data_IF_594124971087
#
_entry.id   IF_594124971087
#
_cell.length_a   1.000
_cell.length_b   1.000
_cell.length_c   1.000
_cell.angle_alpha   90.00
_cell.angle_beta   90.00
_cell.angle_gamma   90.00
#
_symmetry.space_group_name_H-M   'P 1'
#
loop_
_entity.id
_entity.type
_entity.pdbx_description
1 polymer ?
#
# COMPACT_ATOMS: atom_id res chain seq x y z
N UNK A 1 11.07 11.31 17.41
CA UNK A 1 10.69 10.42 16.85
C UNK A 1 11.41 10.27 15.26
N UNK A 2 11.08 11.76 14.77
CA UNK A 2 11.07 12.00 12.67
C UNK A 2 12.35 12.94 12.97
N UNK A 3 13.08 13.43 13.98
CA UNK A 3 13.91 14.07 13.88
C UNK A 3 13.61 15.57 13.39
N UNK A 4 14.44 16.32 12.32
CA UNK A 4 14.15 17.39 11.73
C UNK A 4 14.64 17.04 9.97
N UNK A 5 13.94 16.57 9.21
CA UNK A 5 14.30 15.91 8.24
C UNK A 5 14.29 17.54 7.09
N UNK A 6 15.60 17.55 6.38
CA UNK A 6 16.03 18.82 5.25
C UNK A 6 15.84 18.42 4.24
N UNK A 7 16.17 17.34 3.66
CA UNK A 7 16.47 16.94 2.38
C UNK A 7 15.12 15.81 1.98
N UNK A 8 14.83 15.32 0.76
CA UNK A 8 13.93 14.10 0.57
C UNK A 8 14.59 12.92 0.82
N UNK A 9 15.76 12.35 1.10
CA UNK A 9 16.88 11.48 1.17
C UNK A 9 16.63 11.71 2.89
N UNK A 10 16.84 12.48 3.90
CA UNK A 10 16.11 12.21 4.93
C UNK A 10 14.61 11.73 5.34
N UNK A 11 14.21 11.82 4.15
CA UNK A 11 12.62 11.30 3.93
C UNK A 11 12.31 9.96 4.37
N UNK A 12 13.39 9.32 2.47
CA UNK A 12 13.48 8.07 2.34
C UNK A 12 13.81 7.25 3.19
N UNK A 13 15.33 8.04 3.93
CA UNK A 13 15.76 7.01 5.07
C UNK A 13 14.47 6.91 6.36
N UNK A 14 14.08 7.52 6.77
CA UNK A 14 13.05 7.42 7.98
C UNK A 14 12.61 6.35 7.13
N UNK A 15 11.40 6.39 5.92
CA UNK A 15 10.77 5.51 5.46
C UNK A 15 12.08 3.73 5.31
N UNK A 16 12.98 3.60 4.90
CA UNK A 16 13.85 3.00 5.07
C UNK A 16 13.77 2.49 6.64
N UNK A 17 13.89 3.08 7.30
CA UNK A 17 14.49 3.18 8.62
C UNK A 17 12.92 2.38 9.64
N UNK A 18 11.79 2.58 9.22
CA UNK A 18 10.67 2.23 9.65
C UNK A 18 10.72 0.75 9.21
N UNK A 19 10.60 0.99 8.14
CA UNK A 19 11.03 -0.71 7.54
C UNK A 19 11.78 -2.12 8.33
N UNK A 20 13.03 -1.20 8.03
CA UNK A 20 13.97 -2.16 8.70
C UNK A 20 13.98 -2.18 10.78
N UNK A 21 12.76 -1.94 10.83
CA UNK A 21 12.45 -1.34 12.38
C UNK A 21 13.63 -0.65 13.27
N UNK A 22 14.24 0.22 12.84
CA UNK A 22 15.25 1.22 13.61
C UNK A 22 13.94 2.20 13.90
N UNK A 23 13.04 2.86 13.49
CA UNK A 23 11.73 3.33 13.51
C UNK A 23 10.32 2.82 14.04
N UNK A 24 10.09 3.06 14.88
CA UNK A 24 8.55 2.71 15.63
C UNK A 24 7.25 3.22 15.17
N UNK A 25 7.53 4.39 13.99
CA UNK A 25 6.19 4.57 13.17
C UNK A 25 6.43 5.67 12.16
N UNK A 26 5.73 6.10 11.63
CA UNK A 26 5.41 6.76 10.35
C UNK A 26 3.71 7.67 10.65
N UNK A 27 3.75 8.94 10.10
CA UNK A 27 2.21 9.13 10.10
C UNK A 27 0.56 8.03 9.95
N UNK A 28 0.84 7.76 8.71
CA UNK A 28 0.47 6.79 8.34
C UNK A 28 0.40 5.44 8.67
N UNK A 29 1.37 5.01 9.88
CA UNK A 29 1.54 3.78 10.66
C UNK A 29 1.97 3.86 11.87
N UNK A 30 0.72 3.77 12.97
CA UNK A 30 1.03 3.84 14.46
C UNK A 30 0.92 2.37 14.71
N UNK A 31 1.02 1.74 14.18
CA UNK A 31 1.37 0.19 14.72
C UNK A 31 2.24 -0.56 14.36
N UNK A 32 3.24 -1.68 14.81
CA UNK A 32 3.83 -2.55 14.35
C UNK A 32 3.66 -3.04 12.64
N UNK A 33 4.87 -3.29 11.79
CA UNK A 33 4.67 -4.12 10.83
C UNK A 33 3.90 -5.39 10.67
N UNK A 34 3.06 -5.95 10.42
CA UNK A 34 2.28 -7.24 9.90
C UNK A 34 3.50 -8.17 9.98
N UNK A 35 3.61 -9.25 10.18
CA UNK A 35 4.00 -10.48 9.76
C UNK A 35 3.96 -10.76 8.44
N UNK A 36 3.39 -10.43 7.52
CA UNK A 36 3.22 -10.77 5.91
C UNK A 36 4.38 -9.76 5.64
N UNK A 37 4.62 -8.65 6.44
CA UNK A 37 5.61 -7.52 5.86
C UNK A 37 7.08 -7.69 6.02
N UNK A 38 7.22 -8.24 6.87
CA UNK A 38 8.17 -8.87 7.24
C UNK A 38 9.17 -9.68 6.11
N UNK A 39 8.36 -10.52 5.18
CA UNK A 39 8.83 -10.96 4.25
C UNK A 39 9.26 -10.14 3.10
N UNK A 40 8.60 -8.87 2.65
CA UNK A 40 9.27 -8.02 2.32
C UNK A 40 10.06 -6.82 2.62
N UNK A 41 10.25 -6.67 3.72
CA UNK A 41 10.95 -5.57 4.20
C UNK A 41 12.19 -4.94 3.73
N UNK A 42 13.00 -5.71 3.58
CA UNK A 42 14.24 -5.29 2.87
C UNK A 42 14.21 -4.42 1.42
N UNK A 43 13.46 -5.64 0.65
CA UNK A 43 12.81 -5.10 -0.22
C UNK A 43 12.41 -3.59 -0.40
N UNK A 44 11.24 -3.74 0.26
CA UNK A 44 10.18 -2.09 0.70
C UNK A 44 11.01 -0.82 1.35
N UNK A 45 12.33 -1.43 1.84
CA UNK A 45 13.33 -0.57 2.09
C UNK A 45 14.30 0.15 1.43
N UNK A 46 14.67 -1.01 -0.03
CA UNK A 46 15.35 -0.33 -1.03
C UNK A 46 14.23 0.22 -2.27
N UNK A 47 12.94 0.11 -1.69
CA UNK A 47 12.06 1.07 -2.63
C UNK A 47 12.10 2.08 -2.18
N UNK A 48 11.69 2.73 -0.67
CA UNK A 48 11.91 3.52 -0.13
C UNK A 48 13.17 4.32 -0.25
N UNK A 49 14.34 4.12 -0.30
CA UNK A 49 15.39 4.56 -0.56
C UNK A 49 15.56 5.45 -1.81
N UNK A 50 15.37 4.40 -2.58
CA UNK A 50 14.78 4.91 -3.87
C UNK A 50 14.35 6.01 -4.31
N UNK A 51 13.32 7.08 -3.09
CA UNK A 51 12.17 7.84 -3.58
C UNK A 51 10.67 7.44 -3.51
N UNK A 52 10.88 6.22 -3.20
CA UNK A 52 9.14 5.38 -4.04
C UNK A 52 8.64 5.63 -1.90
N UNK A 53 8.28 6.63 -2.01
CA UNK A 53 7.81 6.64 -0.67
C UNK A 53 6.36 5.63 0.25
N UNK A 54 6.46 4.60 0.71
CA UNK A 54 5.86 2.90 0.60
C UNK A 54 5.14 3.48 1.88
N UNK A 55 3.43 3.63 1.84
CA UNK A 55 2.63 3.67 2.94
C UNK A 55 1.68 2.23 2.72
N UNK A 56 1.50 1.38 1.79
CA UNK A 56 0.88 0.05 2.00
C UNK A 56 1.38 -1.00 1.21
N UNK A 57 1.47 -2.26 1.24
CA UNK A 57 1.86 -3.53 0.78
C UNK A 57 1.54 -4.79 0.94
N UNK A 58 1.92 -5.50 0.33
CA UNK A 58 1.13 -6.61 0.52
C UNK A 58 2.02 -7.30 -0.39
N UNK A 59 2.62 -8.73 -0.20
CA UNK A 59 3.30 -10.23 -0.68
C UNK A 59 2.60 -10.51 -1.83
N UNK A 60 3.03 -11.07 -3.01
CA UNK A 60 2.35 -12.03 -3.87
C UNK A 60 1.95 -13.53 -2.84
N UNK A 61 1.43 -14.21 -2.73
CA UNK A 61 0.85 -15.40 -2.21
C UNK A 61 0.18 -16.52 -2.99
N UNK A 62 0.89 -17.83 -3.24
CA UNK A 62 -0.04 -18.56 -4.45
C UNK A 62 -0.38 -19.86 -3.60
N UNK A 63 -1.15 -19.86 -3.46
CA UNK A 63 -1.96 -21.26 -2.71
C UNK A 63 -1.80 -21.95 -1.54
N UNK A 64 -1.55 -20.54 -0.41
CA UNK A 64 -0.60 -21.16 1.05
C UNK A 64 -2.11 -21.59 1.36
N UNK A 65 -2.16 -22.91 3.00
CA UNK A 65 -3.15 -23.56 3.41
C UNK A 65 -4.17 -22.33 4.22
N UNK A 66 -5.31 -22.55 4.06
CA UNK A 66 -5.93 -21.49 4.96
C UNK A 66 -5.92 -21.22 6.63
N UNK A 67 -4.61 -22.34 7.24
CA UNK A 67 -4.34 -22.34 8.51
C UNK A 67 -2.84 -22.18 8.47
N UNK A 68 -2.06 -21.63 7.20
CA UNK A 68 -1.16 -20.62 7.45
C UNK A 68 -0.88 -19.44 8.69
N UNK A 69 0.41 -19.85 9.33
CA UNK A 69 0.33 -18.65 10.11
C UNK A 69 0.76 -16.96 10.04
N UNK A 70 0.93 -17.11 8.92
CA UNK A 70 1.49 -15.96 8.70
C UNK A 70 0.09 -15.14 7.35
N UNK A 71 -0.05 -16.05 6.71
CA UNK A 71 -0.79 -15.54 5.14
C UNK A 71 -2.54 -16.51 5.34
N UNK A 72 -2.49 -17.12 6.34
CA UNK A 72 -4.42 -17.91 6.14
C UNK A 72 -5.04 -17.28 7.16
N UNK A 73 -6.15 -17.77 6.18
CA UNK A 73 -7.65 -16.71 6.82
C UNK A 73 -8.56 -18.21 6.30
N UNK A 74 -9.51 -17.64 6.50
CA UNK A 74 -11.29 -18.30 6.34
C UNK A 74 -11.11 -19.76 6.84
N UNK A 75 -12.12 -20.22 6.20
CA UNK A 75 -12.19 -21.87 6.59
C UNK A 75 -11.20 -23.21 6.44
N UNK A 76 -10.87 -23.99 6.95
CA UNK A 76 -9.87 -25.14 7.10
C UNK A 76 -10.22 -25.67 5.86
N UNK A 77 -8.93 -26.26 5.77
CA UNK A 77 -8.89 -27.18 4.30
C UNK A 77 -9.04 -26.11 2.91
N UNK A 78 -8.35 -25.57 3.16
CA UNK A 78 -8.76 -24.21 1.44
C UNK A 78 -7.63 -23.77 1.23
N UNK A 79 -7.19 -22.79 0.37
CA UNK A 79 -6.10 -21.99 -0.20
C UNK A 79 -6.20 -20.88 -0.04
N UNK A 80 -5.63 -19.86 -0.06
CA UNK A 80 -5.13 -18.67 0.07
C UNK A 80 -4.50 -17.88 -0.30
N UNK A 81 -4.34 -17.30 -1.93
CA UNK A 81 -3.75 -16.36 -2.37
C UNK A 81 -3.70 -15.08 -2.25
N UNK A 82 -2.71 -14.26 -2.91
CA UNK A 82 -2.27 -12.72 -2.71
C UNK A 82 -1.95 -12.45 -4.14
N UNK A 83 -1.83 -11.26 -5.11
CA UNK A 83 -1.17 -10.56 -6.22
C UNK A 83 -0.41 -9.57 -5.20
N UNK A 84 1.12 -9.38 -5.42
CA UNK A 84 1.81 -8.48 -5.21
C UNK A 84 1.34 -6.91 -4.98
N UNK A 85 0.81 -6.05 -4.35
CA UNK A 85 0.91 -4.71 -4.28
C UNK A 85 1.61 -3.83 -3.55
N UNK A 86 1.62 -2.69 -4.17
CA UNK A 86 2.70 -0.99 -3.31
C UNK A 86 1.50 -0.24 -3.40
N UNK A 87 1.73 0.70 -2.31
CA UNK A 87 1.11 1.91 -2.59
C UNK A 87 2.09 3.18 -1.92
N UNK A 88 2.65 3.87 -2.42
CA UNK A 88 3.55 4.93 -2.07
C UNK A 88 3.27 6.28 -2.73
N UNK A 89 4.26 7.34 -2.24
CA UNK A 89 4.31 8.50 -2.71
C UNK A 89 5.26 8.98 -3.26
N UNK A 90 5.23 9.12 -4.43
CA UNK A 90 5.99 9.73 -5.80
C UNK A 90 6.35 10.86 -6.56
N UNK A 91 7.53 11.57 -6.03
CA UNK A 91 8.32 12.48 -7.10
C UNK A 91 7.38 12.54 -8.15
N UNK A 92 7.29 13.38 -9.08
CA UNK A 92 6.81 13.57 -10.40
C UNK A 92 7.52 13.01 -11.49
N UNK A 93 9.22 13.25 -11.14
CA UNK A 93 10.40 12.55 -12.22
C UNK A 93 10.13 11.42 -12.19
N UNK A 94 10.40 10.99 -10.62
CA UNK A 94 10.30 9.73 -10.51
C UNK A 94 9.28 9.07 -11.25
N UNK A 95 7.92 9.24 -11.00
CA UNK A 95 6.70 8.64 -11.67
C UNK A 95 6.99 8.75 -13.15
N UNK A 96 7.43 9.18 -13.85
CA UNK A 96 7.75 9.34 -15.44
C UNK A 96 8.49 8.07 -15.50
N UNK A 97 10.02 7.80 -14.91
CA UNK A 97 10.83 6.74 -15.01
C UNK A 97 10.00 5.70 -14.50
N UNK A 98 9.02 5.43 -13.62
CA UNK A 98 8.32 4.22 -13.42
C UNK A 98 7.66 3.90 -14.46
N UNK A 99 6.77 4.71 -15.27
CA UNK A 99 5.69 4.76 -16.00
C UNK A 99 6.57 3.74 -17.30
N UNK A 100 7.83 4.59 -17.93
CA UNK A 100 8.50 4.16 -19.08
C UNK A 100 8.53 2.62 -18.30
N UNK A 101 9.42 2.27 -17.65
CA UNK A 101 9.76 0.97 -17.11
C UNK A 101 8.42 0.19 -16.62
N UNK A 102 7.18 0.27 -16.65
CA UNK A 102 6.18 -1.03 -16.46
C UNK A 102 5.13 -0.66 -18.11
N UNK A 103 5.65 0.62 -18.71
CA UNK A 103 4.89 0.72 -19.93
C UNK A 103 4.62 -0.56 -20.85
N UNK A 104 5.90 -1.77 -20.79
CA UNK A 104 6.57 -2.94 -21.81
C UNK A 104 5.73 -4.02 -21.00
N UNK A 105 4.96 -4.14 -19.82
CA UNK A 105 4.80 -5.11 -18.56
C UNK A 105 3.17 -5.24 -18.52
N UNK A 106 2.33 -5.93 -19.36
CA UNK A 106 1.02 -6.36 -19.09
C UNK A 106 0.73 -6.85 -18.14
N UNK A 107 1.42 -7.41 -17.51
CA UNK A 107 1.05 -8.01 -16.20
C UNK A 107 0.82 -6.64 -14.94
N UNK A 108 1.14 -5.60 -15.29
CA UNK A 108 1.16 -4.18 -14.03
C UNK A 108 -0.17 -3.64 -14.47
N UNK A 109 -0.98 -3.35 -12.94
CA UNK A 109 -2.02 -2.38 -13.29
C UNK A 109 -1.86 -1.16 -12.53
N UNK A 110 -1.57 0.17 -12.78
CA UNK A 110 -1.25 1.10 -11.54
C UNK A 110 -2.22 2.27 -11.91
N UNK A 111 -2.48 2.88 -10.99
CA UNK A 111 -3.50 4.24 -10.42
C UNK A 111 -2.26 5.51 -10.14
N UNK A 112 -2.38 6.47 -10.44
CA UNK A 112 -1.58 7.52 -9.56
C UNK A 112 -2.48 8.69 -9.62
N UNK A 113 -2.19 9.54 -8.50
CA UNK A 113 -3.21 10.62 -8.47
C UNK A 113 -2.33 11.51 -7.51
N UNK A 114 -2.35 12.93 -7.83
CA UNK A 114 -1.55 13.99 -6.89
C UNK A 114 -2.64 15.03 -6.44
N UNK A 115 -2.25 15.90 -5.49
CA UNK A 115 -2.83 16.93 -4.61
C UNK A 115 -4.30 17.47 -5.34
N UNK A 116 -3.72 17.66 -6.70
CA UNK A 116 -4.49 18.80 -7.70
C UNK A 116 -5.56 17.96 -8.67
N UNK A 117 -5.15 16.96 -8.38
CA UNK A 117 -6.68 15.69 -8.94
C UNK A 117 -6.16 15.16 -10.38
N UNK A 118 -4.70 15.76 -10.66
CA UNK A 118 -4.29 14.56 -11.71
C UNK A 118 -4.35 12.97 -11.89
N UNK A 119 -4.90 12.78 -12.40
CA UNK A 119 -5.36 10.69 -12.50
C UNK A 119 -4.64 10.37 -13.72
N UNK A 120 -3.69 9.46 -13.34
CA UNK A 120 -3.16 9.03 -14.25
C UNK A 120 -3.32 7.19 -14.28
N UNK A 121 -3.30 6.26 -15.44
CA UNK A 121 -3.82 4.72 -15.23
C UNK A 121 -3.43 4.50 -16.68
N UNK A 122 -2.77 2.52 -16.62
CA UNK A 122 -3.48 2.10 -17.59
C UNK A 122 -4.59 1.10 -17.57
N UNK A 123 -5.18 1.06 -16.38
CA UNK A 123 -6.58 0.31 -16.30
C UNK A 123 -7.59 0.52 -17.25
N UNK A 124 -7.70 -1.02 -18.24
CA UNK A 124 -8.50 -0.94 -19.39
C UNK A 124 -9.82 -0.77 -19.11
N UNK A 125 -10.17 -0.41 -17.57
CA UNK A 125 -12.16 -0.77 -17.01
C UNK A 125 -11.94 -0.23 -15.60
N UNK A 126 -12.78 0.30 -15.44
CA UNK A 126 -13.36 0.87 -13.95
C UNK A 126 -13.92 -0.52 -13.01
N UNK A 127 -13.13 -2.45 -13.45
CA UNK A 127 -13.90 -2.68 -12.73
C UNK A 127 -12.86 -3.31 -11.77
N UNK A 128 -13.33 -4.00 -10.52
CA UNK A 128 -12.15 -4.08 -9.41
C UNK A 128 -11.68 -5.25 -9.77
N UNK A 129 -10.30 -4.80 -9.40
CA UNK A 129 -8.99 -5.68 -9.52
C UNK A 129 -8.94 -6.93 -8.44
N UNK A 130 -9.27 -7.92 -8.10
CA UNK A 130 -9.40 -8.75 -7.57
C UNK A 130 -7.55 -9.00 -6.62
N UNK A 131 -7.26 -9.01 -5.78
CA UNK A 131 -6.04 -8.69 -4.92
C UNK A 131 -5.11 -9.94 -3.81
N UNK A 132 -6.37 -10.16 -3.41
CA UNK A 132 -6.52 -11.17 -2.11
C UNK A 132 -7.82 -12.04 -2.17
N UNK A 133 -7.88 -13.49 -2.67
CA UNK A 133 -8.95 -14.21 -2.44
C UNK A 133 -8.49 -16.21 -2.20
N UNK A 134 -9.62 -16.28 -1.69
CA UNK A 134 -9.31 -17.55 -1.06
C UNK A 134 -10.39 -18.74 -1.74
N UNK A 135 -9.80 -20.21 -2.05
CA UNK A 135 -10.64 -21.28 -2.11
C UNK A 135 -11.38 -22.28 -1.24
N UNK A 136 -12.44 -22.47 -0.67
CA UNK A 136 -12.63 -23.13 0.07
C UNK A 136 -13.79 -24.31 0.04
N UNK A 137 -13.70 -25.44 0.21
CA UNK A 137 -14.62 -27.23 0.47
C UNK A 137 -15.89 -26.50 0.65
N UNK A 138 -16.61 -26.65 -0.23
CA UNK A 138 -17.89 -26.42 -0.40
C UNK A 138 -18.38 -24.90 -0.61
N UNK A 139 -17.81 -23.94 -0.73
CA UNK A 139 -18.02 -22.39 -0.69
C UNK A 139 -17.69 -22.17 -2.26
N UNK A 140 -18.58 -20.54 -2.91
CA UNK A 140 -18.16 -19.63 -3.92
C UNK A 140 -16.15 -19.14 -3.28
N UNK A 141 -15.65 -18.76 -4.33
CA UNK A 141 -14.56 -18.55 -4.10
C UNK A 141 -14.61 -16.67 -3.33
N UNK A 142 -13.68 -16.51 -2.14
CA UNK A 142 -14.08 -15.49 -1.41
C UNK A 142 -12.78 -14.57 -1.81
N UNK A 143 -13.48 -13.37 -2.04
CA UNK A 143 -12.69 -11.74 -2.59
C UNK A 143 -12.57 -10.67 -1.84
N UNK A 144 -12.13 -10.64 -0.88
CA UNK A 144 -12.20 -9.78 0.31
C UNK A 144 -11.51 -8.93 -0.08
N UNK A 145 -10.12 -8.88 -0.83
CA UNK A 145 -9.43 -7.61 -1.31
C UNK A 145 -9.37 -6.72 -2.57
N UNK A 146 -9.91 -5.82 -2.79
CA UNK A 146 -9.98 -5.41 -4.26
C UNK A 146 -9.33 -3.88 -4.21
N UNK A 147 -9.03 -3.66 -5.58
CA UNK A 147 -8.08 -2.37 -5.90
C UNK A 147 -8.79 -1.91 -7.33
N UNK A 148 -9.54 -1.02 -7.00
CA UNK A 148 -10.52 -0.12 -8.12
C UNK A 148 -10.16 1.82 -8.21
N UNK A 149 -9.94 2.12 -9.47
CA UNK A 149 -10.09 3.53 -9.66
C UNK A 149 -10.93 4.08 -8.94
N UNK A 150 -11.87 4.40 -8.64
CA UNK A 150 -13.13 4.94 -8.07
C UNK A 150 -12.90 4.66 -6.79
N UNK A 151 -12.55 3.78 -5.93
CA UNK A 151 -12.25 3.93 -4.73
C UNK A 151 -11.07 4.19 -4.27
N UNK A 152 -10.03 4.59 -5.18
CA UNK A 152 -8.99 5.21 -5.22
C UNK A 152 -8.87 6.81 -5.35
N UNK A 153 -10.23 7.08 -6.21
CA UNK A 153 -10.39 8.61 -6.04
C UNK A 153 -11.30 9.25 -5.40
N UNK A 154 -12.03 8.60 -4.96
CA UNK A 154 -13.49 8.77 -4.50
C UNK A 154 -13.47 10.18 -3.39
N UNK A 155 -13.88 10.94 -3.98
CA UNK A 155 -14.77 12.02 -3.56
C UNK A 155 -16.32 12.24 -2.85
N UNK A 156 -16.03 13.60 -1.71
CA UNK A 156 -17.38 13.80 -1.42
C UNK A 156 -18.70 13.95 -2.19
N UNK A 157 -19.31 13.15 -2.48
CA UNK A 157 -20.86 13.64 -3.28
C UNK A 157 -21.71 13.32 -1.99
N UNK A 158 -21.74 14.22 -1.08
CA UNK A 158 -23.04 14.27 -0.67
C UNK A 158 -23.73 15.24 -0.84
N UNK A 159 -24.60 14.43 -2.38
CA UNK A 159 -25.75 15.43 -2.55
C UNK A 159 -26.39 14.38 -4.20
N UNK A 160 -27.28 13.16 -3.52
CA UNK A 160 -28.43 12.90 -4.37
C UNK A 160 -29.07 11.52 -4.08
N UNK A 161 -30.67 11.47 -3.39
CA UNK A 161 -30.89 11.06 -2.30
C UNK A 161 -30.87 9.60 -2.51
N UNK A 162 -31.52 9.24 -1.29
CA UNK A 162 -31.69 7.70 -0.67
C UNK A 162 -32.73 7.28 -1.33
N UNK A 163 -33.05 6.55 -2.89
CA UNK A 163 -34.06 6.11 -3.46
C UNK A 163 -33.74 5.00 -4.46
N UNK A 164 -33.07 3.54 -4.09
CA UNK A 164 -33.85 2.23 -5.23
C UNK A 164 -32.53 1.37 -4.22
N UNK A 165 -33.21 0.86 -2.96
CA UNK A 165 -33.09 -0.38 -2.86
C UNK A 165 -33.67 -1.04 -1.95
N UNK A 166 -34.85 -0.83 -2.14
CA UNK A 166 -36.26 -1.86 -2.04
C UNK A 166 -36.63 -3.11 -3.14
N UNK A 167 -36.19 -4.12 -2.63
CA UNK A 167 -36.66 -5.20 -1.65
C UNK A 167 -35.56 -6.52 -2.05
N UNK A 168 -35.41 -6.96 -0.78
CA UNK A 168 -35.36 -9.00 -0.64
C UNK A 168 -34.81 -8.90 0.57
N UNK A 169 -35.53 -9.20 1.26
CA UNK A 169 -35.85 -9.98 2.79
C UNK A 169 -34.88 -10.75 3.53
N UNK A 170 -34.48 -10.05 4.13
CA UNK A 170 -35.02 -10.57 5.58
C UNK A 170 -35.09 -11.69 5.97
N UNK A 171 -34.07 -12.83 7.10
CA UNK A 171 -34.95 -13.58 7.70
C UNK A 171 -34.14 -13.67 8.65
N UNK A 172 -34.82 -13.36 10.04
CA UNK A 172 -34.40 -13.52 11.39
C UNK A 172 -34.64 -15.52 11.45
N UNK A 173 -33.56 -15.47 11.88
CA UNK A 173 -34.09 -16.65 13.62
C UNK A 173 -32.32 -16.73 14.25
N UNK A 174 -32.62 -16.60 15.74
CA UNK A 174 -32.00 -17.40 16.59
C UNK A 174 -30.59 -17.15 17.10
N UNK A 175 -30.29 -16.83 18.48
CA UNK A 175 -29.03 -16.79 18.83
C UNK A 175 -28.60 -17.98 19.49
N UNK A 176 -27.04 -18.12 19.50
CA UNK A 176 -26.49 -19.68 20.07
C UNK A 176 -24.93 -18.38 20.51
N UNK A 177 -24.63 -18.75 22.34
CA UNK A 177 -23.57 -18.47 22.97
C UNK A 177 -22.57 -19.09 22.58
N UNK A 178 -21.53 -19.03 22.12
CA UNK A 178 -20.21 -19.25 22.54
C UNK A 178 -19.21 -18.08 22.51
N UNK A 179 -18.59 -17.69 23.37
CA UNK A 179 -17.30 -16.97 24.10
C UNK A 179 -15.92 -18.05 23.28
N UNK A 180 -14.82 -17.15 22.98
CA UNK A 180 -13.81 -17.45 22.50
C UNK A 180 -13.07 -16.73 22.53
N UNK A 181 -11.55 -16.76 23.06
CA UNK A 181 -11.05 -15.56 22.94
C UNK A 181 -9.88 -15.13 21.81
N UNK A 182 -10.14 -14.52 20.82
CA UNK A 182 -9.26 -13.94 19.16
C UNK A 182 -10.27 -13.41 18.70
N UNK A 183 -10.74 -12.13 19.14
CA UNK A 183 -11.52 -11.46 18.21
C UNK A 183 -10.04 -10.41 17.35
N UNK A 184 -10.32 -11.29 16.62
CA UNK A 184 -9.78 -10.92 15.07
C UNK A 184 -9.89 -9.35 14.54
N UNK A 185 -8.91 -8.24 15.19
CA UNK A 185 -8.54 -7.17 14.72
C UNK A 185 -8.40 -7.09 13.03
N UNK A 186 -9.69 -7.58 12.28
CA UNK A 186 -8.74 -7.87 10.62
C UNK A 186 -9.87 -6.10 10.61
N UNK A 187 -9.35 -5.48 10.14
CA UNK A 187 -9.64 -4.36 9.60
C UNK A 187 -11.01 -4.97 8.56
N UNK A 188 -12.33 -4.71 8.85
CA UNK A 188 -13.54 -5.16 7.84
C UNK A 188 -13.31 -3.86 6.83
N UNK A 189 -12.49 -4.86 5.96
CA UNK A 189 -12.86 -3.81 4.22
C UNK A 189 -13.70 -4.37 3.78
N UNK A 190 -14.94 -4.53 4.57
CA UNK A 190 -16.30 -4.83 3.29
C UNK A 190 -17.02 -3.68 3.82
N UNK A 191 -16.95 -2.62 3.52
CA UNK A 191 -17.98 -1.73 2.98
C UNK A 191 -17.87 -0.40 2.62
N UNK A 192 -18.64 -0.82 1.54
CA UNK A 192 -18.62 0.51 0.03
C UNK A 192 -18.53 1.73 0.43
N UNK A 193 -18.63 1.98 1.66
CA UNK A 193 -19.16 3.53 2.48
C UNK A 193 -17.47 4.44 2.82
N UNK A 194 -16.70 3.16 3.11
CA UNK A 194 -15.08 3.83 3.53
C UNK A 194 -14.22 4.14 2.48
N UNK A 195 -14.09 3.42 1.05
CA UNK A 195 -13.40 3.89 -0.25
C UNK A 195 -13.28 5.20 -0.45
N UNK A 196 -14.17 6.06 0.07
CA UNK A 196 -13.89 7.22 -0.49
C UNK A 196 -13.30 8.40 0.24
N UNK A 197 -12.51 7.95 1.18
CA UNK A 197 -11.63 8.49 1.99
C UNK A 197 -10.22 8.37 1.85
N UNK A 198 -9.75 7.82 1.01
CA UNK A 198 -8.22 6.95 1.59
C UNK A 198 -7.68 8.12 0.96
N UNK A 199 -7.62 8.63 -0.21
CA UNK A 199 -6.43 9.70 -1.04
C UNK A 199 -6.49 10.63 0.00
N UNK A 200 -7.63 11.36 0.31
CA UNK A 200 -7.59 12.77 0.86
C UNK A 200 -7.25 12.83 2.77
N UNK A 201 -7.53 11.57 3.00
CA UNK A 201 -6.87 11.49 4.27
C UNK A 201 -5.32 10.83 4.21
N UNK A 202 -4.85 9.94 3.30
CA UNK A 202 -3.07 10.19 2.88
C UNK A 202 -2.68 11.45 2.91
N UNK A 203 -3.18 12.41 1.98
CA UNK A 203 -2.40 13.88 1.73
C UNK A 203 -2.64 14.37 2.95
N UNK A 204 -3.65 14.25 4.18
CA UNK A 204 -3.92 15.23 5.05
C UNK A 204 -2.30 14.72 6.19
N UNK A 205 -2.17 13.10 6.43
CA UNK A 205 -1.52 13.09 7.39
C UNK A 205 -0.29 14.05 6.96
N UNK A 206 0.25 14.01 5.75
CA UNK A 206 1.56 14.80 5.36
C UNK A 206 1.17 16.44 6.04
N UNK A 207 0.28 16.74 6.27
CA UNK A 207 0.02 18.22 6.79
C UNK A 207 0.08 17.99 8.57
N UNK A 208 -0.37 17.12 8.74
CA UNK A 208 -0.33 16.75 10.29
C UNK A 208 0.49 16.62 10.75
N UNK A 209 1.85 16.47 9.54
CA UNK A 209 3.46 15.98 9.92
C UNK A 209 3.98 17.22 10.02
N UNK A 210 4.15 18.13 9.08
CA UNK A 210 3.90 19.03 8.45
C UNK A 210 4.17 19.84 10.03
N UNK A 211 2.88 20.15 10.06
CA UNK A 211 2.61 21.12 11.65
C UNK A 211 3.05 20.65 13.28
N UNK A 212 3.97 19.64 12.55
CA UNK A 212 4.60 19.30 14.31
C UNK A 212 5.86 20.05 14.42
N UNK A 213 6.65 20.73 13.46
CA UNK A 213 7.52 21.59 13.03
C UNK A 213 7.17 22.98 13.12
N UNK A 214 7.94 23.68 13.57
CA UNK A 214 7.69 25.46 13.18
C UNK A 214 7.87 25.47 12.07
N UNK A 215 6.49 26.95 11.77
CA UNK A 215 6.10 27.11 10.20
C UNK A 215 7.32 27.77 10.07
N UNK A 216 7.63 27.85 8.90
CA UNK A 216 8.80 28.57 7.66
C UNK A 216 10.15 27.88 8.18
N UNK A 217 10.20 26.58 9.01
CA UNK A 217 11.42 25.72 9.29
C UNK A 217 11.48 24.82 7.81
N UNK A 218 13.21 24.65 7.71
CA UNK A 218 12.92 23.96 6.33
C UNK A 218 13.02 22.38 6.50
N UNK A 219 12.28 22.04 7.59
CA UNK A 219 11.80 20.44 7.62
C UNK A 219 10.20 20.89 7.46
N UNK A 220 9.19 22.00 7.51
CA UNK A 220 8.04 22.16 7.73
C UNK A 220 8.18 22.36 5.89
N UNK A 221 8.62 23.48 5.53
CA UNK A 221 8.39 23.73 4.53
C UNK A 221 9.05 22.41 3.62
N UNK A 222 9.43 21.59 3.32
CA UNK A 222 10.07 20.34 2.72
C UNK A 222 8.69 19.35 2.54
N UNK A 223 8.18 19.26 3.93
CA UNK A 223 7.03 18.16 4.15
C UNK A 223 6.00 18.53 3.65
N UNK A 224 5.62 19.93 3.32
CA UNK A 224 4.87 20.84 2.95
C UNK A 224 4.72 20.83 1.53
N UNK A 225 6.24 20.89 0.52
CA UNK A 225 6.67 20.67 -0.81
C UNK A 225 5.96 19.28 -1.05
N UNK A 226 6.53 18.50 -0.52
CA UNK A 226 6.04 16.62 -0.92
C UNK A 226 4.76 16.77 -0.99
N UNK A 227 4.48 17.18 -0.06
CA UNK A 227 2.64 16.99 0.17
C UNK A 227 1.68 17.81 -1.05
N UNK A 228 2.44 18.73 -1.35
CA UNK A 228 1.57 19.41 -2.91
C UNK A 228 2.24 19.12 -4.11
N UNK A 229 3.53 18.55 -4.00
CA UNK A 229 3.94 18.12 -5.72
C UNK A 229 3.78 16.95 -5.96
N UNK A 230 4.05 15.59 -5.32
CA UNK A 230 3.83 14.31 -5.21
C UNK A 230 2.59 14.05 -5.79
N UNK A 231 2.41 12.74 -6.08
CA UNK A 231 1.67 11.53 -6.61
C UNK A 231 1.61 10.75 -5.54
N UNK A 232 0.60 10.27 -5.35
CA UNK A 232 -0.01 8.72 -4.58
C UNK A 232 -0.40 8.02 -5.78
N UNK A 233 0.63 6.86 -5.52
CA UNK A 233 0.49 5.70 -6.73
C UNK A 233 0.27 4.77 -5.90
N UNK A 234 -0.74 3.70 -6.87
CA UNK A 234 -0.87 2.25 -6.22
C UNK A 234 -0.20 1.44 -7.57
N UNK A 235 0.37 0.10 -7.47
CA UNK A 235 0.68 -0.58 -8.51
C UNK A 235 0.18 -1.96 -7.83
N UNK A 236 -0.24 -3.01 -8.77
CA UNK A 236 -0.44 -4.21 -8.68
C UNK A 236 0.35 -5.34 -9.82
N UNK A 237 1.17 -6.20 -9.11
CA UNK A 237 1.98 -7.20 -10.03
C UNK A 237 0.59 -8.20 -10.39
N UNK A 238 -0.01 -8.31 -11.91
CA UNK A 238 -1.22 -9.58 -11.60
C UNK A 238 -0.65 -10.86 -11.86
N UNK A 239 0.61 -11.40 -12.28
CA UNK A 239 0.96 -12.66 -11.80
C UNK A 239 0.98 -12.70 -10.75
N UNK A 240 0.58 -13.50 -9.78
CA UNK A 240 0.48 -13.79 -8.15
C UNK A 240 1.89 -15.13 -7.87
N UNK A 241 2.11 -15.55 -9.64
CA UNK A 241 3.09 -16.50 -9.32
C UNK A 241 4.39 -16.35 -9.33
N UNK A 242 4.89 -14.99 -9.68
CA UNK A 242 5.77 -14.52 -9.88
C UNK A 242 6.19 -13.01 -8.29
N UNK A 243 6.89 -13.46 -7.00
CA UNK A 243 6.44 -13.01 -6.06
C UNK A 243 7.77 -11.67 -6.30
N UNK A 244 8.89 -12.15 -7.05
CA UNK A 244 9.69 -10.57 -6.71
C UNK A 244 9.53 -9.93 -8.14
N UNK A 245 8.50 -10.01 -8.79
CA UNK A 245 8.47 -9.34 -10.03
C UNK A 245 7.68 -7.92 -10.06
N UNK A 246 7.29 -7.43 -8.96
CA UNK A 246 7.01 -5.88 -8.56
C UNK A 246 7.90 -4.86 -8.06
N UNK A 247 8.92 -5.76 -7.50
CA UNK A 247 10.07 -5.45 -6.71
C UNK A 247 11.54 -5.37 -7.90
N UNK A 248 11.97 -6.00 -8.66
CA UNK A 248 12.45 -5.98 -10.19
C UNK A 248 11.95 -4.72 -10.97
N UNK A 249 11.11 -4.22 -10.65
CA UNK A 249 10.96 -3.12 -11.20
C UNK A 249 11.81 -1.98 -10.73
N UNK A 250 12.01 -2.40 -9.03
CA UNK A 250 12.37 -1.28 -8.59
C UNK A 250 14.05 -1.56 -8.22
N UNK A 251 14.25 -3.01 -8.67
CA UNK A 251 15.42 -3.04 -8.78
C UNK A 251 16.15 -2.48 -10.23
N UNK A 252 15.54 -2.39 -10.96
CA UNK A 252 16.12 -1.33 -12.20
C UNK A 252 15.91 -0.04 -12.12
N UNK A 253 14.90 0.42 -11.32
CA UNK A 253 15.09 2.06 -10.80
C UNK A 253 16.17 2.53 -9.76
N UNK A 254 16.17 1.70 -8.76
CA UNK A 254 16.68 2.23 -7.73
C UNK A 254 18.71 1.67 -7.46
N UNK A 255 19.22 0.95 -8.94
CA UNK A 255 19.99 0.13 -8.91
C UNK A 255 21.20 1.43 -8.62
N UNK A 256 22.25 1.63 -8.61
CA UNK A 256 22.88 3.16 -8.60
C UNK A 256 23.35 3.22 -9.62
N UNK A 257 22.89 4.86 -9.73
CA UNK A 257 23.43 5.02 -10.63
C UNK A 257 25.16 5.77 -10.33
N UNK A 258 25.96 4.80 -10.86
CA UNK A 258 27.73 4.94 -11.27
C UNK A 258 27.75 6.25 -10.99
N UNK A 259 28.60 6.61 -9.50
CA UNK A 259 28.91 8.04 -9.95
C UNK A 259 29.97 8.01 -10.84
N UNK A 260 30.81 9.37 -11.04
CA UNK A 260 31.83 9.81 -12.30
C UNK A 260 32.82 8.59 -12.31
N UNK A 261 33.16 7.97 -11.15
CA UNK A 261 34.02 7.33 -10.92
C UNK A 261 33.74 5.72 -11.27
N UNK A 262 32.74 5.38 -11.28
CA UNK A 262 32.31 4.13 -11.69
C UNK A 262 31.86 3.17 -10.17
N UNK A 263 31.83 3.72 -9.07
CA UNK A 263 32.04 3.10 -7.80
C UNK A 263 30.09 2.86 -7.25
N UNK A 264 29.99 1.87 -6.81
CA UNK A 264 28.61 1.61 -5.80
C UNK A 264 27.95 2.34 -4.79
N UNK A 265 26.91 3.31 -4.76
CA UNK A 265 26.34 3.77 -3.73
C UNK A 265 25.64 3.07 -3.01
N UNK A 266 25.68 2.07 -2.04
CA UNK A 266 25.22 1.11 -1.36
C UNK A 266 24.33 1.89 -0.83
N UNK A 267 22.61 1.09 -0.84
CA UNK A 267 21.43 1.20 -0.35
C UNK A 267 21.64 0.29 1.09
N UNK A 268 21.25 0.44 2.04
CA UNK A 268 21.65 0.12 3.08
C UNK A 268 21.01 -1.38 3.51
N UNK A 269 21.87 -2.32 4.00
CA UNK A 269 21.22 -3.55 4.26
C UNK A 269 20.67 -3.40 5.75
N UNK A 270 18.76 -3.61 5.62
CA UNK A 270 18.23 -4.10 6.62
C UNK A 270 18.53 -5.01 7.29
N UNK A 271 19.49 -5.24 8.50
CA UNK A 271 20.18 -6.33 9.25
C UNK A 271 18.88 -6.20 10.04
N UNK A 272 18.43 -7.41 10.04
CA UNK A 272 17.45 -7.89 10.99
C UNK A 272 18.23 -7.57 12.34
N UNK A 273 17.50 -6.93 13.38
CA UNK A 273 17.52 -6.97 14.49
C UNK A 273 17.71 -8.07 15.69
N UNK A 274 19.08 -8.96 15.35
CA UNK A 274 18.84 -9.96 16.21
C UNK A 274 18.17 -10.02 17.45
N UNK A 275 17.09 -10.48 17.37
CA UNK A 275 16.24 -10.97 18.69
C UNK A 275 17.21 -12.00 20.09
#
# INVERSE_FOLDING_TARGET
MWKYPTSVDDICRLFADFCCGRLSGLPWYDQPLNPETDVIRQQLATVNLGGYLTINSQPAVNGVPSDDKVFGWGPKNGYVYQKAYLEFFVSAEELERLLDTISGDPMITYHAVNRQGDFRTNALSDRPNAVTWGVFPGKEIQQPTIVEAISFMAWKVSTLPLLLFSTAKRRRLSAGRARGPGELKVFFFSSPRRSARRKDEAFELWAQWAKIYNRGSPSAELIESIADSWFLVNVVHNDFQKPQAIFDIFETLVLPTRDANGDIVDAASCRAASR
#
